data_IF_677241662281
#
_entry.id   IF_677241662281
#
_cell.length_a   1.000
_cell.length_b   1.000
_cell.length_c   1.000
_cell.angle_alpha   90.00
_cell.angle_beta   90.00
_cell.angle_gamma   90.00
#
_symmetry.space_group_name_H-M   'P 1'
#
loop_
_entity.id
_entity.type
_entity.pdbx_description
1 polymer ?
#
# COMPACT_ATOMS: atom_id res chain seq x y z
N UNK A 1 1.99 -0.07 -23.29
CA UNK A 1 0.28 -0.83 -23.07
C UNK A 1 0.04 -1.34 -21.97
N UNK A 2 -0.86 -0.97 -21.34
CA UNK A 2 -1.63 -1.20 -19.62
C UNK A 2 -1.77 -2.58 -20.01
N UNK A 3 -1.66 -3.22 -18.56
CA UNK A 3 -2.36 -4.84 -18.80
C UNK A 3 -3.09 -4.65 -17.26
N UNK A 4 -3.92 -4.74 -17.04
CA UNK A 4 -4.94 -4.69 -15.58
C UNK A 4 -4.52 -6.19 -14.92
N UNK A 5 -4.38 -6.13 -13.98
CA UNK A 5 -4.39 -7.32 -13.07
C UNK A 5 -5.71 -8.75 -13.00
N UNK A 6 -5.71 -9.55 -13.38
CA UNK A 6 -6.99 -9.97 -12.75
C UNK A 6 -6.98 -11.04 -11.75
N UNK A 7 -5.86 -10.82 -10.60
CA UNK A 7 -5.93 -11.15 -9.65
C UNK A 7 -5.35 -9.87 -8.20
N UNK A 8 -5.94 -10.61 -7.31
CA UNK A 8 -5.47 -9.41 -6.47
C UNK A 8 -3.83 -9.89 -6.22
N UNK A 9 -3.29 -11.24 -5.75
CA UNK A 9 -1.62 -11.53 -6.04
C UNK A 9 -1.39 -10.48 -7.15
N UNK A 10 -1.67 -10.61 -8.27
CA UNK A 10 -0.86 -10.08 -9.39
C UNK A 10 -0.76 -8.74 -9.20
N UNK A 11 -1.85 -8.11 -8.37
CA UNK A 11 -2.05 -6.47 -8.27
C UNK A 11 -1.49 -6.02 -6.74
N UNK A 12 -1.05 -7.11 -5.52
CA UNK A 12 -0.04 -7.02 -4.55
C UNK A 12 1.60 -7.09 -5.40
N UNK A 13 1.83 -7.91 -5.78
CA UNK A 13 3.11 -8.00 -6.71
C UNK A 13 3.46 -6.63 -7.62
N UNK A 14 2.55 -6.56 -8.24
CA UNK A 14 2.50 -5.07 -8.98
C UNK A 14 3.18 -3.87 -8.21
N UNK A 15 2.56 -3.80 -7.24
CA UNK A 15 2.24 -2.50 -6.21
C UNK A 15 3.51 -2.71 -4.98
N UNK A 16 3.99 -4.17 -4.71
CA UNK A 16 5.02 -3.91 -4.44
C UNK A 16 5.88 -3.76 -4.88
N UNK A 17 6.36 -4.11 -6.53
CA UNK A 17 7.48 -3.77 -7.17
C UNK A 17 7.48 -1.49 -7.40
N UNK A 18 6.67 -1.39 -7.48
CA UNK A 18 6.09 -0.12 -7.68
C UNK A 18 6.53 0.83 -6.03
N UNK A 19 6.32 0.47 -4.79
CA UNK A 19 6.85 0.60 -3.57
C UNK A 19 8.27 1.13 -3.54
N UNK A 20 8.85 0.11 -3.50
CA UNK A 20 10.39 -0.20 -3.98
C UNK A 20 11.04 0.35 -4.78
N UNK A 21 10.19 0.24 -6.27
CA UNK A 21 10.69 1.75 -7.19
C UNK A 21 10.68 2.98 -7.07
N UNK A 22 9.61 3.37 -6.26
CA UNK A 22 10.00 4.37 -5.52
C UNK A 22 10.41 5.13 -4.83
N UNK A 23 11.00 4.09 -3.48
CA UNK A 23 12.23 4.35 -2.68
C UNK A 23 13.39 4.05 -2.79
N UNK A 24 13.68 3.28 -3.95
CA UNK A 24 15.19 3.73 -4.92
C UNK A 24 15.04 5.46 -5.32
N UNK A 25 14.15 5.75 -6.07
CA UNK A 25 14.16 7.04 -6.61
C UNK A 25 14.37 7.88 -5.67
N UNK A 26 13.16 7.98 -4.56
CA UNK A 26 13.47 8.93 -3.06
C UNK A 26 14.94 8.64 -3.03
N UNK A 27 15.57 7.69 -2.76
CA UNK A 27 17.01 7.95 -1.75
C UNK A 27 18.00 7.93 -2.88
N UNK A 28 17.53 7.79 -4.38
CA UNK A 28 18.30 8.36 -5.41
C UNK A 28 18.99 9.65 -5.31
N UNK A 29 17.78 10.49 -6.06
CA UNK A 29 17.49 11.89 -5.77
C UNK A 29 17.62 12.57 -4.45
N UNK A 30 17.38 12.21 -3.67
CA UNK A 30 17.22 12.58 -2.27
C UNK A 30 15.78 13.71 -2.33
N UNK A 31 15.07 13.25 -3.35
CA UNK A 31 13.12 14.11 -3.37
C UNK A 31 12.61 13.41 -2.14
N UNK A 32 11.53 14.40 -1.69
CA UNK A 32 10.41 14.22 -0.66
C UNK A 32 9.11 14.12 -1.44
N UNK A 33 8.48 12.58 -1.22
CA UNK A 33 7.39 12.25 -1.66
C UNK A 33 6.27 13.34 -1.51
N UNK A 34 5.47 13.59 -2.57
CA UNK A 34 3.72 14.29 -1.96
C UNK A 34 3.64 13.84 -1.03
N UNK A 35 2.78 14.40 -0.08
CA UNK A 35 1.85 13.99 0.92
C UNK A 35 0.93 12.94 0.72
N UNK A 36 0.24 12.91 -0.72
CA UNK A 36 -0.42 12.19 -0.98
C UNK A 36 0.19 10.35 -1.57
N UNK A 37 1.15 10.57 -1.72
CA UNK A 37 2.05 9.38 -1.66
C UNK A 37 2.45 8.81 -0.09
N UNK A 38 2.68 9.73 0.53
CA UNK A 38 3.27 9.47 2.08
C UNK A 38 1.90 8.89 2.91
N UNK A 39 0.49 9.01 2.83
CA UNK A 39 -0.49 8.60 3.17
C UNK A 39 -0.45 6.75 3.35
N UNK A 40 -0.32 6.17 1.76
CA UNK A 40 -0.07 4.69 1.91
C UNK A 40 0.92 4.46 2.94
N UNK A 41 2.26 5.00 3.27
CA UNK A 41 3.47 4.43 3.54
C UNK A 41 2.99 3.78 5.32
N UNK A 42 2.14 4.79 5.65
CA UNK A 42 1.76 4.64 6.81
C UNK A 42 0.99 3.23 7.19
N UNK A 43 0.34 2.34 6.19
CA UNK A 43 -0.56 1.13 6.30
C UNK A 43 0.54 -0.04 6.44
N UNK A 44 1.80 -0.29 6.20
CA UNK A 44 2.93 -1.04 6.95
C UNK A 44 2.85 -1.24 7.89
N UNK A 45 2.94 0.47 8.58
CA UNK A 45 3.41 0.17 10.22
C UNK A 45 1.94 0.28 11.04
N UNK A 46 0.84 0.78 10.26
CA UNK A 46 -0.62 0.37 11.39
C UNK A 46 -0.72 -0.93 11.27
N UNK A 47 -0.68 -1.76 9.85
CA UNK A 47 -0.47 -3.68 9.98
C UNK A 47 0.58 -4.02 11.52
N UNK A 48 1.54 -3.46 10.85
CA UNK A 48 2.71 -3.92 12.39
C UNK A 48 2.08 -3.64 13.88
N UNK A 49 1.71 -2.28 13.98
CA UNK A 49 1.11 -2.03 14.96
C UNK A 49 -0.27 -2.81 15.89
N UNK A 50 -0.62 -2.87 14.74
CA UNK A 50 -2.25 -4.06 15.16
C UNK A 50 -1.94 -5.22 15.43
N UNK A 51 -0.40 -6.10 14.94
CA UNK A 51 -0.28 -7.10 15.53
C UNK A 51 -0.05 -6.93 17.20
N UNK A 52 -0.11 -6.20 17.84
CA UNK A 52 0.14 -5.60 19.37
C UNK A 52 -1.42 -5.10 20.27
N UNK A 53 -2.40 -5.80 19.17
CA UNK A 53 -3.97 -5.45 20.19
C UNK A 53 -3.79 -6.41 21.17
N UNK A 54 -3.44 -7.49 21.72
CA UNK A 54 -2.92 -8.32 22.76
C UNK A 54 -2.79 -7.75 24.17
N UNK A 55 -1.75 -6.63 23.81
CA UNK A 55 -1.10 -5.74 24.87
C UNK A 55 -1.98 -4.55 24.85
N UNK A 56 -2.12 -4.31 23.67
CA UNK A 56 -3.31 -2.64 24.45
C UNK A 56 -4.40 -2.51 22.85
N UNK A 57 -5.43 -2.46 22.90
CA UNK A 57 -6.82 -3.16 22.23
C UNK A 57 -6.78 -1.67 20.72
N UNK A 58 -6.18 -0.37 21.39
CA UNK A 58 -6.13 0.77 20.73
C UNK A 58 -5.37 0.62 19.48
N UNK A 59 -4.13 -0.42 19.34
CA UNK A 59 -2.99 -0.93 18.46
C UNK A 59 -3.66 -1.25 17.42
N UNK A 60 -5.41 -1.39 16.82
CA UNK A 60 -5.93 -2.36 15.87
C UNK A 60 -6.81 -1.08 16.02
N UNK A 61 -7.31 -0.06 15.90
CA UNK A 61 -8.12 0.90 15.89
C UNK A 61 -7.23 1.67 14.43
N UNK A 62 -6.18 2.12 14.14
CA UNK A 62 -5.99 2.47 13.04
C UNK A 62 -5.78 1.75 12.07
N UNK A 63 -5.71 0.44 11.94
CA UNK A 63 -6.16 -0.96 11.11
C UNK A 63 -7.73 -0.55 10.85
N UNK A 64 -8.37 -0.64 11.65
CA UNK A 64 -9.71 -0.62 11.43
C UNK A 64 -10.17 0.53 10.79
N UNK A 65 -9.69 1.55 10.75
CA UNK A 65 -10.17 2.77 10.51
C UNK A 65 -9.88 2.70 9.04
N UNK A 66 -8.66 2.49 8.87
CA UNK A 66 -8.04 2.70 7.29
C UNK A 66 -9.17 1.44 6.35
N UNK A 67 -9.59 0.13 7.00
CA UNK A 67 -10.24 -0.61 6.28
C UNK A 67 -11.57 -0.38 5.86
N UNK A 68 -12.10 0.46 7.10
CA UNK A 68 -13.52 0.80 7.16
C UNK A 68 -13.58 1.93 6.23
N UNK A 69 -12.45 2.72 5.40
CA UNK A 69 -12.55 3.97 4.90
C UNK A 69 -12.49 2.89 3.03
N UNK A 70 -11.39 2.56 3.09
CA UNK A 70 -11.39 1.28 2.08
C UNK A 70 -12.91 0.84 1.48
N UNK A 71 -13.20 0.18 2.29
CA UNK A 71 -14.54 -0.68 2.19
C UNK A 71 -15.71 -0.13 2.01
N UNK A 72 -15.72 0.91 2.67
CA UNK A 72 -16.85 1.90 3.03
C UNK A 72 -17.04 3.05 1.70
N UNK A 73 -15.57 3.01 0.59
CA UNK A 73 -15.59 3.81 -0.21
C UNK A 73 -16.26 2.89 -1.12
N UNK A 74 -15.48 1.94 -1.47
CA UNK A 74 -15.94 0.48 -2.62
C UNK A 74 -17.58 0.42 -2.34
N UNK A 75 -18.53 0.72 -0.88
CA UNK A 75 -19.74 -0.02 -1.40
C UNK A 75 -20.32 1.13 -1.48
N UNK A 76 -19.81 2.64 -0.79
CA UNK A 76 -20.61 3.93 -1.72
C UNK A 76 -20.45 3.97 -2.88
N UNK A 77 -19.19 3.78 -4.04
CA UNK A 77 -18.98 2.93 -5.61
C UNK A 77 -20.14 2.49 -6.11
N UNK A 78 -20.46 1.34 -5.37
CA UNK A 78 -20.82 0.24 -5.30
C UNK A 78 -22.72 1.05 -6.01
N UNK A 79 -23.04 1.59 -4.87
CA UNK A 79 -24.21 1.83 -4.51
C UNK A 79 -24.52 3.27 -5.17
N UNK A 80 -23.80 4.11 -5.27
CA UNK A 80 -23.60 5.50 -6.46
C UNK A 80 -24.04 5.09 -7.86
N UNK A 81 -23.13 3.60 -8.50
CA UNK A 81 -23.10 3.42 -9.31
C UNK A 81 -23.78 2.56 -10.24
N UNK A 82 -24.69 1.87 -8.96
CA UNK A 82 -25.52 0.78 -9.36
C UNK A 82 -25.14 -0.84 -9.74
N UNK A 83 -23.74 -0.78 -9.61
CA UNK A 83 -22.70 -1.78 -9.97
C UNK A 83 -22.30 -2.54 -8.53
N UNK A 84 -22.88 -3.68 -8.47
CA UNK A 84 -21.80 -4.24 -7.27
C UNK A 84 -20.44 -4.65 -7.25
N UNK A 85 -20.13 -4.65 -8.82
CA UNK A 85 -18.72 -5.18 -8.92
C UNK A 85 -17.62 -3.84 -8.38
N UNK A 86 -17.78 -2.96 -8.34
CA UNK A 86 -17.71 -1.44 -7.82
C UNK A 86 -17.10 -1.86 -6.22
N UNK A 87 -18.10 -2.82 -5.35
CA UNK A 87 -17.45 -3.01 -4.35
C UNK A 87 -16.08 -3.72 -3.92
N UNK A 88 -15.44 -4.51 -4.90
CA UNK A 88 -14.08 -4.63 -5.38
C UNK A 88 -13.56 -3.51 -5.35
N UNK A 89 -13.79 -2.54 -5.71
CA UNK A 89 -12.93 -1.32 -5.84
C UNK A 89 -11.86 -1.25 -4.12
N UNK A 90 -12.85 -1.02 -3.35
CA UNK A 90 -12.31 -0.90 -1.86
C UNK A 90 -11.38 -2.12 -1.59
N UNK A 91 -11.50 -3.83 -1.71
CA UNK A 91 -10.69 -4.65 -1.93
C UNK A 91 -9.43 -4.18 -2.39
N UNK A 92 -9.49 -3.90 -3.88
CA UNK A 92 -8.44 -3.86 -4.75
C UNK A 92 -7.50 -2.53 -3.96
N UNK A 93 -8.36 -1.22 -3.31
CA UNK A 93 -7.52 -0.30 -2.92
C UNK A 93 -6.80 -0.42 -1.56
N UNK A 94 -7.22 -1.25 -0.75
CA UNK A 94 -6.04 -1.85 0.36
C UNK A 94 -4.98 -2.88 -0.45
N UNK A 95 -5.35 -3.73 -1.07
CA UNK A 95 -4.39 -4.66 -1.75
C UNK A 95 -3.07 -3.74 -2.37
N UNK A 96 -3.51 -2.63 -3.56
CA UNK A 96 -2.55 -1.42 -3.12
C UNK A 96 -1.95 -0.64 -2.59
N UNK A 97 -2.56 -0.49 -1.55
CA UNK A 97 -1.95 0.50 -0.35
C UNK A 97 -0.68 -0.61 0.37
N UNK A 98 -1.19 -1.28 0.81
CA UNK A 98 -0.78 -2.32 1.46
C UNK A 98 0.65 -2.78 0.62
N UNK A 99 0.62 -3.58 -0.76
CA UNK A 99 1.60 -3.77 -1.41
C UNK A 99 2.18 -2.55 -1.94
N UNK A 100 2.45 -1.37 -1.88
CA UNK A 100 2.78 -0.46 -1.87
C UNK A 100 3.88 0.24 -0.67
N UNK A 101 3.25 -0.06 0.34
CA UNK A 101 3.63 0.10 1.72
C UNK A 101 4.96 -0.34 1.93
N UNK A 102 4.73 -1.71 1.92
CA UNK A 102 5.29 -3.04 2.25
C UNK A 102 6.49 -2.83 1.29
N UNK A 103 6.15 -2.49 -0.11
CA UNK A 103 7.09 -2.76 -0.83
C UNK A 103 8.40 -1.69 -0.65
N UNK A 104 7.73 -0.19 -0.30
CA UNK A 104 8.59 1.02 0.33
C UNK A 104 9.81 0.67 1.36
N UNK A 105 8.86 0.43 2.10
CA UNK A 105 9.38 -0.06 3.45
C UNK A 105 10.62 -0.93 3.41
N UNK A 106 10.27 -2.32 2.63
CA UNK A 106 11.54 -3.53 2.32
C UNK A 106 12.31 -2.28 1.53
N UNK A 107 12.32 -2.06 0.82
CA UNK A 107 13.45 -1.56 0.15
C UNK A 107 14.24 0.07 1.33
N UNK A 108 13.33 0.36 2.02
CA UNK A 108 13.71 1.53 2.77
C UNK A 108 15.14 0.88 3.67
N UNK A 109 14.36 -0.16 4.60
CA UNK A 109 14.99 -1.37 5.66
C UNK A 109 16.31 -2.34 5.22
N UNK A 110 15.85 -2.61 3.82
CA UNK A 110 16.65 -3.79 3.26
C UNK A 110 18.10 -3.32 3.23
N UNK A 111 19.27 -3.99 2.97
CA UNK A 111 20.32 -3.79 2.47
C UNK A 111 20.54 -2.93 1.58
N UNK A 112 21.15 -1.86 1.84
CA UNK A 112 21.66 -1.70 0.44
C UNK A 112 22.40 -2.11 -0.72
N UNK A 113 21.70 -2.74 -1.63
CA UNK A 113 22.62 -3.32 -2.25
C UNK A 113 23.68 -2.58 -3.42
N UNK A 114 24.59 -1.73 -2.95
CA UNK A 114 25.58 -1.08 -3.75
C UNK A 114 25.19 -1.60 -4.72
N UNK A 115 24.35 -1.49 -5.87
CA UNK A 115 24.40 -1.66 -7.21
C UNK A 115 26.16 -1.29 -7.57
N UNK A 116 26.68 -1.66 -8.06
CA UNK A 116 28.06 -1.78 -8.46
C UNK A 116 28.13 -0.59 -9.66
N UNK A 117 28.83 0.48 -9.76
CA UNK A 117 29.15 0.96 -11.03
C UNK A 117 29.74 0.19 -11.94
N UNK A 118 28.41 -0.24 -12.79
CA UNK A 118 29.05 -0.81 -14.32
C UNK A 118 29.73 0.60 -14.99
N UNK A 119 31.14 0.10 -15.06
CA UNK A 119 31.67 1.22 -15.57
C UNK A 119 31.48 1.06 -17.29
#
# INVERSE_FOLDING_TARGET
IYYPRASLAGLYFQYLGYGRGRAKNVLKHRMIPKVRQMVPLLVFPVVLLSAFFFVHWLAVVPLLVWASVCLGYGVWTALSQRNPDNALAGISAMVMHFGWSVGFWLQLLGPRSQSRRVA
#
